data_IF_193344584165
#
_entry.id   IF_193344584165
#
_cell.length_a   1.000
_cell.length_b   1.000
_cell.length_c   1.000
_cell.angle_alpha   90.00
_cell.angle_beta   90.00
_cell.angle_gamma   90.00
#
_symmetry.space_group_name_H-M   'P 1'
#
loop_
_entity.id
_entity.type
_entity.pdbx_description
1 polymer ?
#
# COMPACT_ATOMS: atom_id res chain seq x y z
N UNK A 1 29.01 -16.87 -1.02
CA UNK A 1 28.96 -15.48 -1.17
C UNK A 1 30.05 -15.15 -2.78
N UNK A 2 31.66 -16.03 -2.31
CA UNK A 2 32.75 -15.98 -3.02
C UNK A 2 32.38 -15.84 -4.46
N UNK A 3 31.44 -16.47 -5.39
CA UNK A 3 31.11 -16.94 -6.53
C UNK A 3 30.41 -14.93 -7.32
N UNK A 4 30.01 -14.56 -6.51
CA UNK A 4 30.07 -12.88 -7.17
C UNK A 4 30.80 -12.61 -7.15
N UNK A 5 31.80 -12.43 -5.56
CA UNK A 5 32.96 -11.43 -5.50
C UNK A 5 33.98 -10.97 -6.25
N UNK A 6 33.89 -12.32 -7.34
CA UNK A 6 34.90 -12.09 -8.14
C UNK A 6 34.58 -11.00 -9.46
N UNK A 7 33.88 -10.61 -9.60
CA UNK A 7 33.08 -9.25 -10.32
C UNK A 7 33.00 -8.25 -9.71
N UNK A 8 33.57 -8.24 -8.22
CA UNK A 8 33.50 -6.92 -7.48
C UNK A 8 35.13 -6.62 -7.33
N UNK A 9 35.39 -6.04 -8.19
CA UNK A 9 37.22 -5.15 -8.00
C UNK A 9 36.42 -3.49 -7.51
N UNK A 10 37.58 -2.75 -7.34
CA UNK A 10 37.85 -1.60 -7.03
C UNK A 10 37.18 -0.30 -8.14
N UNK A 11 37.73 -0.83 -9.31
CA UNK A 11 37.43 -0.77 -10.36
C UNK A 11 35.93 -0.17 -10.83
N UNK A 12 35.02 -1.09 -10.11
CA UNK A 12 33.78 -0.96 -10.35
C UNK A 12 32.75 0.12 -9.56
N UNK A 13 33.54 0.68 -8.37
CA UNK A 13 32.58 1.60 -7.30
C UNK A 13 31.98 2.91 -8.30
N UNK A 14 32.76 2.96 -9.48
CA UNK A 14 32.27 4.34 -9.91
C UNK A 14 30.80 3.87 -10.99
N UNK A 15 30.17 4.63 -11.35
CA UNK A 15 29.24 4.36 -12.19
C UNK A 15 29.17 3.93 -13.14
N UNK A 16 30.21 4.10 -13.96
CA UNK A 16 30.36 3.36 -15.16
C UNK A 16 30.93 2.15 -15.01
N UNK A 17 31.69 2.11 -14.14
CA UNK A 17 32.06 0.79 -13.71
C UNK A 17 30.97 -0.13 -13.65
N UNK A 18 29.89 0.54 -12.98
CA UNK A 18 28.61 -0.31 -12.31
C UNK A 18 27.52 -0.35 -13.66
N UNK A 19 27.88 0.29 -14.47
CA UNK A 19 27.15 -0.15 -16.08
C UNK A 19 28.13 -1.20 -16.79
N UNK A 20 29.28 -1.23 -16.54
CA UNK A 20 29.67 -2.55 -17.03
C UNK A 20 29.75 -3.46 -16.42
N UNK A 21 29.34 -3.62 -15.31
CA UNK A 21 29.19 -5.29 -14.45
C UNK A 21 27.91 -4.99 -14.80
N UNK A 22 26.88 -4.48 -14.63
CA UNK A 22 25.42 -4.38 -15.12
C UNK A 22 25.48 -5.22 -16.50
N UNK A 23 26.20 -4.93 -17.53
CA UNK A 23 26.49 -4.91 -18.73
C UNK A 23 27.02 -6.42 -18.93
N UNK A 24 27.77 -6.49 -18.24
CA UNK A 24 28.84 -8.47 -18.12
C UNK A 24 28.02 -9.49 -17.60
N UNK A 25 26.36 -8.67 -16.21
CA UNK A 25 25.58 -9.81 -15.85
C UNK A 25 24.47 -10.23 -16.62
N UNK A 26 24.03 -8.75 -17.66
CA UNK A 26 23.26 -9.33 -18.83
C UNK A 26 23.61 -10.30 -19.64
N UNK A 27 24.83 -9.89 -20.10
CA UNK A 27 25.54 -10.84 -21.41
C UNK A 27 25.59 -12.42 -21.02
N UNK A 28 26.05 -12.76 -20.10
CA UNK A 28 26.30 -13.50 -18.97
C UNK A 28 25.21 -14.13 -18.33
N UNK A 29 23.86 -13.79 -18.37
CA UNK A 29 22.43 -14.18 -17.22
C UNK A 29 22.66 -15.51 -17.40
N UNK A 30 22.44 -16.01 -18.93
CA UNK A 30 21.96 -17.74 -19.33
C UNK A 30 23.39 -18.74 -18.68
N UNK A 31 24.21 -18.50 -18.26
CA UNK A 31 25.72 -19.02 -17.80
C UNK A 31 25.27 -19.18 -16.53
N UNK A 32 25.09 -17.81 -15.93
CA UNK A 32 24.89 -17.58 -14.52
C UNK A 32 23.25 -18.38 -13.72
N UNK A 33 22.44 -18.43 -14.51
CA UNK A 33 21.13 -19.21 -14.26
C UNK A 33 21.57 -20.65 -14.23
N UNK A 34 22.37 -21.01 -14.95
CA UNK A 34 23.00 -22.28 -14.94
C UNK A 34 23.88 -23.06 -14.25
N UNK A 35 24.85 -22.22 -13.39
CA UNK A 35 25.48 -22.57 -12.64
C UNK A 35 24.54 -22.41 -10.85
N UNK A 36 23.56 -21.66 -11.51
CA UNK A 36 22.62 -21.42 -9.66
C UNK A 36 21.40 -22.74 -9.80
N UNK A 37 21.39 -23.38 -10.71
CA UNK A 37 19.92 -24.66 -10.77
C UNK A 37 20.56 -26.08 -10.80
N UNK A 38 20.43 -26.14 -9.37
CA UNK A 38 20.68 -27.49 -8.55
C UNK A 38 20.65 -27.22 -7.60
N UNK A 39 19.59 -27.56 -6.26
CA UNK A 39 18.89 -29.05 -6.95
C UNK A 39 17.55 -28.85 -7.07
N UNK A 40 16.42 -29.50 -6.76
CA UNK A 40 15.00 -29.61 -6.84
C UNK A 40 14.08 -29.35 -5.71
N UNK A 41 13.06 -28.73 -6.07
CA UNK A 41 11.56 -28.88 -6.07
C UNK A 41 10.62 -28.09 -6.65
N UNK A 42 9.92 -27.97 -7.16
CA UNK A 42 9.01 -26.85 -7.94
C UNK A 42 8.28 -26.26 -6.71
N UNK A 43 7.81 -24.63 -6.11
CA UNK A 43 7.61 -24.29 -5.86
C UNK A 43 6.38 -23.46 -6.00
N UNK A 44 5.41 -22.60 -5.78
CA UNK A 44 4.42 -21.61 -5.75
C UNK A 44 4.90 -20.31 -6.63
N UNK A 45 6.48 -20.02 -6.63
CA UNK A 45 7.03 -19.18 -7.09
C UNK A 45 7.37 -19.35 -8.70
N UNK A 46 7.71 -21.08 -8.87
CA UNK A 46 7.51 -21.35 -9.86
C UNK A 46 6.98 -21.17 -11.15
N UNK A 47 5.49 -21.40 -10.68
CA UNK A 47 3.96 -21.46 -10.86
C UNK A 47 3.83 -19.92 -11.04
N UNK A 48 4.12 -19.26 -10.20
CA UNK A 48 4.10 -17.41 -11.21
C UNK A 48 5.44 -17.27 -12.00
N UNK A 49 6.45 -17.51 -12.13
CA UNK A 49 7.23 -17.51 -12.89
C UNK A 49 7.01 -18.45 -14.21
N UNK A 50 6.73 -19.62 -14.17
CA UNK A 50 5.75 -20.09 -15.44
C UNK A 50 4.64 -19.26 -16.05
N UNK A 51 3.88 -18.67 -15.17
CA UNK A 51 2.87 -17.71 -15.86
C UNK A 51 3.48 -16.54 -15.98
N UNK A 52 4.56 -16.08 -15.64
CA UNK A 52 4.82 -14.29 -16.46
C UNK A 52 6.05 -14.66 -17.47
N UNK A 53 6.17 -15.79 -17.08
CA UNK A 53 7.23 -16.68 -18.52
C UNK A 53 6.38 -16.52 -19.88
N UNK A 54 5.17 -17.05 -19.76
CA UNK A 54 4.21 -17.58 -20.80
C UNK A 54 3.24 -16.61 -21.02
N UNK A 55 2.97 -14.66 -20.46
CA UNK A 55 2.72 -13.83 -20.88
C UNK A 55 3.63 -13.26 -21.66
N UNK A 56 4.88 -13.23 -21.21
CA UNK A 56 6.05 -12.67 -21.65
C UNK A 56 5.99 -13.14 -23.15
N UNK A 57 6.22 -14.84 -23.53
CA UNK A 57 6.70 -15.44 -24.42
C UNK A 57 4.87 -15.34 -25.32
N UNK A 58 4.43 -14.28 -24.87
CA UNK A 58 3.04 -14.23 -25.92
C UNK A 58 2.83 -12.74 -25.98
N UNK A 59 3.45 -11.97 -25.54
CA UNK A 59 3.80 -10.71 -25.54
C UNK A 59 5.03 -10.43 -27.24
N UNK A 60 5.51 -11.84 -27.41
CA UNK A 60 6.20 -11.42 -27.97
C UNK A 60 6.09 -11.68 -29.45
N UNK A 61 5.01 -12.69 -29.62
CA UNK A 61 4.31 -13.32 -31.12
C UNK A 61 2.81 -11.97 -30.94
N UNK A 62 2.67 -11.94 -32.09
CA UNK A 62 1.25 -11.28 -33.16
C UNK A 62 1.28 -10.02 -32.32
N UNK A 63 1.37 -8.57 -33.18
CA UNK A 63 0.84 -7.15 -33.38
C UNK A 63 0.71 -6.20 -32.20
N UNK A 64 0.97 -4.87 -32.55
CA UNK A 64 1.28 -4.04 -31.56
C UNK A 64 -0.12 -2.94 -31.30
N UNK A 65 -1.29 -4.13 -31.57
CA UNK A 65 -2.32 -2.96 -30.34
C UNK A 65 -3.27 -4.22 -29.69
N UNK A 66 -2.92 -3.47 -28.48
CA UNK A 66 -3.99 -4.19 -27.32
C UNK A 66 -3.04 -4.63 -26.04
N UNK A 67 -1.68 -4.40 -26.40
CA UNK A 67 -0.37 -4.03 -25.12
C UNK A 67 -1.26 -3.97 -23.92
N UNK A 68 -1.76 -2.40 -24.12
CA UNK A 68 -2.38 -1.90 -22.47
C UNK A 68 -3.31 -2.20 -22.07
N UNK A 69 -4.22 -2.91 -22.78
CA UNK A 69 -5.12 -3.61 -22.08
C UNK A 69 -4.99 -4.45 -21.86
N UNK A 70 -4.15 -5.47 -22.22
CA UNK A 70 -3.33 -6.64 -21.19
C UNK A 70 -2.32 -6.45 -19.83
N UNK A 71 -2.22 -5.12 -20.00
CA UNK A 71 -1.47 -4.64 -18.92
C UNK A 71 -2.68 -4.25 -17.88
N UNK A 72 -3.55 -3.52 -17.96
CA UNK A 72 -4.79 -3.12 -17.29
C UNK A 72 -5.93 -4.17 -16.97
N UNK A 73 -5.66 -4.97 -17.44
CA UNK A 73 -6.79 -6.28 -17.28
C UNK A 73 -5.47 -7.24 -16.13
N UNK A 74 -4.33 -7.49 -16.38
CA UNK A 74 -3.50 -8.03 -15.43
C UNK A 74 -3.44 -6.86 -14.15
N UNK A 75 -3.21 -5.93 -14.03
CA UNK A 75 -2.82 -5.31 -13.09
C UNK A 75 -4.90 -5.45 -12.31
N UNK A 76 -5.84 -5.49 -12.59
CA UNK A 76 -7.42 -6.07 -11.83
C UNK A 76 -7.25 -7.08 -11.35
N UNK A 77 -6.79 -8.61 -12.62
CA UNK A 77 -6.78 -9.70 -11.93
C UNK A 77 -5.94 -9.96 -10.90
N UNK A 78 -4.86 -9.39 -10.64
CA UNK A 78 -3.88 -9.26 -9.45
C UNK A 78 -4.54 -8.55 -7.99
N UNK A 79 -4.91 -7.61 -8.17
CA UNK A 79 -5.59 -6.71 -7.26
C UNK A 79 -6.98 -7.51 -6.76
N UNK A 80 -7.68 -8.13 -7.63
CA UNK A 80 -8.65 -9.09 -7.27
C UNK A 80 -8.30 -10.19 -6.53
N UNK A 81 -7.13 -10.67 -6.91
CA UNK A 81 -6.93 -12.17 -6.46
C UNK A 81 -6.29 -12.03 -5.08
N UNK A 82 -5.48 -10.51 -4.80
CA UNK A 82 -4.83 -10.29 -3.46
C UNK A 82 -6.06 -9.34 -2.73
N UNK A 83 -7.23 -9.20 -3.20
CA UNK A 83 -8.36 -8.70 -2.52
C UNK A 83 -8.90 -10.00 -2.14
N UNK A 84 -9.01 -10.81 -2.80
CA UNK A 84 -9.50 -12.14 -2.10
C UNK A 84 -9.31 -12.81 -1.37
N UNK A 85 -7.24 -12.62 -0.77
CA UNK A 85 -6.84 -12.99 0.01
C UNK A 85 -7.13 -12.19 1.69
N UNK A 86 -7.30 -10.92 1.44
CA UNK A 86 -7.63 -10.08 2.40
C UNK A 86 -9.05 -10.22 2.83
N UNK A 87 -9.63 -10.46 1.73
CA UNK A 87 -11.03 -11.06 2.16
C UNK A 87 -11.29 -12.58 3.01
N UNK A 88 -10.28 -12.93 2.80
CA UNK A 88 -10.62 -14.42 3.43
C UNK A 88 -10.37 -13.99 5.29
N UNK A 89 -9.71 -13.20 5.49
CA UNK A 89 -9.35 -12.52 6.91
C UNK A 89 -10.23 -11.79 7.27
N UNK A 90 -10.71 -10.22 6.56
CA UNK A 90 -11.68 -9.20 7.37
C UNK A 90 -13.26 -9.38 7.12
N UNK A 91 -13.58 -10.70 6.45
CA UNK A 91 -14.87 -11.07 6.57
C UNK A 91 -15.10 -12.06 8.20
N UNK A 92 -14.43 -13.06 8.43
CA UNK A 92 -14.45 -13.23 9.56
C UNK A 92 -14.90 -12.27 10.34
N UNK A 93 -13.68 -10.94 10.87
CA UNK A 93 -13.08 -10.20 11.47
C UNK A 93 -14.58 -9.04 11.49
N UNK A 94 -14.93 -8.45 10.53
CA UNK A 94 -15.77 -7.76 10.34
C UNK A 94 -17.28 -8.41 10.62
N UNK A 95 -17.72 -9.57 10.67
CA UNK A 95 -18.70 -10.11 11.49
C UNK A 95 -18.71 -10.15 12.99
N UNK A 96 -17.45 -10.11 13.52
CA UNK A 96 -17.22 -10.24 14.96
C UNK A 96 -17.63 -9.44 15.75
N UNK A 97 -17.57 -7.70 15.24
CA UNK A 97 -17.99 -6.39 15.77
C UNK A 97 -17.61 -5.83 16.89
N UNK A 98 -16.34 -6.24 17.36
CA UNK A 98 -16.18 -6.18 18.30
C UNK A 98 -14.69 -4.72 17.95
N UNK A 99 -14.68 -3.84 18.14
CA UNK A 99 -13.73 -3.11 18.16
C UNK A 99 -12.10 -3.18 19.33
N UNK A 100 -12.61 -4.46 19.94
CA UNK A 100 -11.43 -5.13 20.68
C UNK A 100 -10.96 -6.09 20.09
N UNK A 101 -11.67 -6.87 19.24
CA UNK A 101 -11.32 -8.26 18.94
C UNK A 101 -9.28 -8.59 18.12
N UNK A 102 -9.37 -9.78 17.90
CA UNK A 102 -8.03 -9.71 17.54
C UNK A 102 -8.11 -10.71 15.56
N UNK A 103 -7.49 -10.16 15.34
CA UNK A 103 -7.44 -10.58 13.43
C UNK A 103 -6.71 -12.24 13.80
N UNK A 104 -7.18 -13.28 13.23
CA UNK A 104 -6.89 -14.48 13.60
C UNK A 104 -5.23 -15.05 12.85
N UNK A 105 -4.72 -14.22 11.73
CA UNK A 105 -3.93 -14.60 10.79
C UNK A 105 -3.14 -13.52 10.66
N UNK A 106 -1.81 -13.14 10.57
CA UNK A 106 -0.69 -11.89 10.34
C UNK A 106 -0.38 -12.22 8.74
N UNK A 107 -0.06 -11.11 8.42
CA UNK A 107 0.33 -10.47 6.93
C UNK A 107 2.04 -11.52 6.71
N UNK A 108 2.24 -12.23 5.85
CA UNK A 108 3.33 -12.42 5.49
C UNK A 108 4.64 -11.86 4.49
N UNK A 109 5.43 -12.09 4.76
CA UNK A 109 6.18 -11.56 3.53
C UNK A 109 5.97 -11.69 2.27
N UNK A 110 5.02 -12.84 1.96
CA UNK A 110 4.60 -12.73 0.51
C UNK A 110 3.69 -11.82 0.26
N UNK A 111 2.86 -11.04 1.59
CA UNK A 111 1.94 -10.14 1.11
C UNK A 111 1.99 -9.00 0.69
N UNK A 112 3.28 -8.73 1.31
CA UNK A 112 4.21 -7.60 1.12
C UNK A 112 4.79 -7.58 0.05
N UNK A 113 5.01 -8.82 -0.53
CA UNK A 113 5.71 -8.96 -1.79
C UNK A 113 4.71 -9.06 -2.84
N UNK A 114 3.55 -9.13 -3.14
CA UNK A 114 2.54 -8.97 -3.71
C UNK A 114 1.92 -7.69 -3.77
N UNK A 115 1.75 -7.06 -2.75
CA UNK A 115 1.43 -5.70 -2.72
C UNK A 115 2.60 -5.02 -3.35
N UNK A 116 3.67 -5.20 -3.32
CA UNK A 116 5.08 -4.20 -3.63
C UNK A 116 5.11 -5.08 -5.14
N UNK A 117 5.04 -5.65 -5.55
CA UNK A 117 4.78 -5.68 -7.18
C UNK A 117 3.36 -4.72 -7.67
N UNK A 118 2.40 -5.25 -7.35
CA UNK A 118 0.97 -4.49 -7.71
C UNK A 118 1.22 -2.74 -8.34
N UNK A 119 2.22 -2.31 -7.17
CA UNK A 119 2.26 -1.04 -6.59
C UNK A 119 3.48 -0.47 -7.38
N UNK A 120 4.75 -1.44 -8.06
CA UNK A 120 5.74 -1.24 -8.51
C UNK A 120 5.60 -1.27 -10.36
N UNK A 121 4.24 -2.02 -10.67
CA UNK A 121 3.84 -2.65 -12.16
C UNK A 121 2.95 -1.13 -12.22
N UNK A 122 2.26 -0.72 -11.07
CA UNK A 122 1.32 0.45 -11.53
C UNK A 122 2.32 1.90 -11.55
N UNK A 123 3.84 2.29 -10.93
CA UNK A 123 4.17 3.14 -11.15
C UNK A 123 5.09 3.40 -12.37
N UNK A 124 5.64 1.54 -13.01
CA UNK A 124 6.47 1.84 -14.50
C UNK A 124 5.30 2.07 -15.26
N UNK A 125 3.92 1.61 -15.73
CA UNK A 125 2.97 2.15 -16.13
C UNK A 125 2.14 3.43 -16.26
N UNK A 126 2.43 4.14 -14.92
CA UNK A 126 1.66 5.74 -14.50
C UNK A 126 1.50 6.27 -15.82
N UNK A 127 2.79 6.84 -16.74
CA UNK A 127 2.89 7.55 -17.57
C UNK A 127 2.46 6.87 -19.27
N UNK A 128 1.74 5.96 -18.70
CA UNK A 128 1.05 4.80 -20.63
C UNK A 128 0.48 6.02 -20.69
N UNK A 129 0.00 6.68 -22.11
CA UNK A 129 -0.94 7.58 -22.56
C UNK A 129 -1.45 7.04 -23.77
N UNK A 130 -2.22 6.84 -24.18
CA UNK A 130 -2.65 6.42 -26.10
C UNK A 130 -3.50 7.67 -26.19
N UNK A 131 -3.00 7.41 -27.62
CA UNK A 131 -3.84 8.47 -28.61
C UNK A 131 -5.30 8.08 -28.80
N UNK A 132 -6.28 9.27 -28.52
CA UNK A 132 -7.62 8.96 -28.65
C UNK A 132 -8.32 9.83 -29.91
N UNK A 133 -8.53 8.70 -30.52
CA UNK A 133 -9.24 9.79 -32.14
C UNK A 133 -10.08 11.04 -31.90
N UNK A 134 -11.19 10.48 -31.10
CA UNK A 134 -12.51 11.19 -30.52
C UNK A 134 -12.16 12.29 -30.54
N UNK A 135 -10.72 12.51 -29.83
CA UNK A 135 -10.59 13.66 -29.04
C UNK A 135 -9.93 14.55 -29.26
N UNK A 136 -8.83 13.88 -30.27
CA UNK A 136 -7.50 14.37 -30.80
C UNK A 136 -6.57 15.09 -30.02
N UNK A 137 -6.31 13.84 -29.19
CA UNK A 137 -5.28 13.72 -27.85
C UNK A 137 -4.59 12.43 -26.83
N UNK A 138 -3.75 13.07 -26.51
CA UNK A 138 -3.41 11.43 -25.61
C UNK A 138 -4.07 11.86 -24.16
N UNK A 139 -4.58 10.51 -23.94
CA UNK A 139 -5.33 10.09 -22.68
C UNK A 139 -4.60 8.92 -22.18
N UNK A 140 -4.65 9.21 -20.59
CA UNK A 140 -3.84 8.34 -19.77
C UNK A 140 -4.74 7.18 -19.37
N UNK A 141 -3.99 5.74 -19.62
CA UNK A 141 -4.24 4.84 -19.41
C UNK A 141 -4.99 4.26 -18.18
N UNK A 142 -3.78 4.89 -17.21
CA UNK A 142 -4.32 4.96 -15.52
C UNK A 142 -4.82 5.92 -15.20
N UNK A 143 -6.41 6.03 -15.10
CA UNK A 143 -7.36 6.90 -14.65
C UNK A 143 -7.20 6.63 -13.02
N UNK A 144 -7.53 7.81 -12.13
CA UNK A 144 -7.56 7.78 -11.03
C UNK A 144 -8.30 7.04 -10.62
N UNK A 145 -9.95 7.08 -11.15
CA UNK A 145 -11.09 6.42 -11.11
C UNK A 145 -12.17 6.91 -9.99
N UNK A 146 -12.80 6.25 -9.28
CA UNK A 146 -13.49 6.78 -8.36
C UNK A 146 -13.56 5.46 -7.28
N UNK A 147 -13.66 5.67 -5.61
CA UNK A 147 -13.20 5.11 -4.71
C UNK A 147 -13.76 4.06 -4.70
N UNK A 148 -15.49 3.63 -4.58
CA UNK A 148 -16.34 2.60 -5.60
C UNK A 148 -16.31 2.05 -6.27
N UNK A 149 -15.50 2.17 -7.56
CA UNK A 149 -16.24 1.67 -8.79
C UNK A 149 -15.54 0.43 -9.18
N UNK A 150 -16.35 -0.64 -9.89
CA UNK A 150 -15.60 -1.78 -10.27
C UNK A 150 -14.10 -2.09 -10.77
N UNK A 151 -13.96 -1.75 -12.06
CA UNK A 151 -12.71 -1.46 -11.94
C UNK A 151 -11.46 -0.61 -11.90
N UNK A 152 -9.95 -1.11 -12.62
CA UNK A 152 -8.95 -0.69 -11.76
C UNK A 152 -8.96 0.86 -12.29
N UNK A 153 -8.52 1.05 -11.15
CA UNK A 153 -7.83 3.03 -10.97
C UNK A 153 -7.18 2.97 -9.51
N UNK A 154 -6.93 4.11 -9.43
CA UNK A 154 -5.83 4.41 -8.47
C UNK A 154 -6.45 4.72 -7.16
N UNK A 155 -7.31 5.25 -7.18
CA UNK A 155 -8.20 5.67 -5.44
C UNK A 155 -8.91 4.20 -5.32
N UNK A 156 -9.50 3.40 -6.29
CA UNK A 156 -9.88 1.96 -6.14
C UNK A 156 -8.75 1.18 -5.49
N UNK A 157 -7.73 1.44 -5.96
CA UNK A 157 -6.84 0.33 -5.60
C UNK A 157 -6.14 0.92 -4.26
N UNK A 158 -5.93 1.78 -4.09
CA UNK A 158 -5.62 2.64 -2.66
C UNK A 158 -6.23 2.13 -1.54
N UNK A 159 -8.04 2.81 -2.03
CA UNK A 159 -9.31 2.81 -0.45
C UNK A 159 -8.91 1.14 -0.42
N UNK A 160 -9.06 0.18 -1.22
CA UNK A 160 -9.89 -1.43 -1.36
C UNK A 160 -8.58 -2.15 -1.25
N UNK A 161 -7.42 -2.08 -1.89
CA UNK A 161 -6.23 -3.41 -1.87
C UNK A 161 -5.37 -2.57 -0.97
N UNK A 162 -4.59 -1.34 -0.70
CA UNK A 162 -4.08 -0.69 0.43
C UNK A 162 -4.65 -1.04 1.49
N UNK A 163 -5.98 -0.22 1.62
CA UNK A 163 -6.88 0.00 2.42
C UNK A 163 -6.86 -1.25 3.34
N UNK A 164 -7.08 -2.57 2.85
CA UNK A 164 -7.64 -3.82 3.70
C UNK A 164 -6.05 -4.60 3.52
N UNK A 165 -5.10 -4.46 3.21
CA UNK A 165 -3.73 -4.68 3.65
C UNK A 165 -3.13 -3.80 4.79
N UNK A 166 -3.73 -2.07 4.95
CA UNK A 166 -3.51 -1.52 6.51
C UNK A 166 -4.38 -2.26 7.31
N UNK A 167 -5.86 -2.79 6.86
CA UNK A 167 -6.38 -3.11 7.94
C UNK A 167 -5.63 -4.26 8.69
N UNK A 168 -5.53 -5.48 7.77
CA UNK A 168 -4.47 -6.78 8.58
C UNK A 168 -3.42 -6.02 9.32
N UNK A 169 -2.27 -5.32 8.82
CA UNK A 169 -1.46 -4.64 9.31
C UNK A 169 -1.30 -4.33 10.84
N UNK A 170 -2.46 -3.72 10.79
CA UNK A 170 -3.02 -2.51 12.36
C UNK A 170 -2.56 -2.40 13.46
N UNK A 171 -2.85 -3.91 13.79
CA UNK A 171 -2.51 -4.18 15.30
C UNK A 171 -1.08 -4.88 15.57
N UNK A 172 -0.07 -4.21 14.69
CA UNK A 172 1.53 -5.07 14.47
C UNK A 172 1.11 -6.29 13.81
N UNK A 173 0.50 -6.76 13.77
CA UNK A 173 -0.04 -8.15 13.00
C UNK A 173 0.35 -8.68 11.64
N UNK A 174 1.59 -8.37 11.79
CA UNK A 174 2.78 -8.42 10.60
C UNK A 174 3.72 -9.71 11.38
N UNK A 175 3.83 -10.69 10.19
CA UNK A 175 4.75 -12.17 10.88
C UNK A 175 6.11 -11.26 11.14
N UNK A 176 6.37 -11.65 12.53
CA UNK A 176 8.43 -12.11 13.04
C UNK A 176 8.76 -12.93 12.30
N UNK A 177 10.29 -13.07 11.74
CA UNK A 177 10.43 -14.73 11.39
C UNK A 177 12.23 -14.82 12.14
N UNK A 178 12.42 -15.94 12.44
CA UNK A 178 13.72 -15.81 13.53
C UNK A 178 14.52 -15.83 12.37
N UNK A 179 14.66 -15.63 10.88
CA UNK A 179 16.02 -15.34 10.32
C UNK A 179 15.74 -13.91 10.70
N UNK A 180 16.91 -13.18 10.58
CA UNK A 180 17.25 -11.35 10.65
C UNK A 180 17.01 -11.40 9.55
N UNK A 181 17.33 -11.78 8.00
CA UNK A 181 17.87 -11.62 6.64
C UNK A 181 16.05 -11.70 6.61
N UNK A 182 15.37 -12.12 6.29
CA UNK A 182 13.74 -12.35 6.06
C UNK A 182 13.60 -10.86 6.82
N UNK A 183 13.32 -10.41 8.06
CA UNK A 183 12.82 -9.21 9.09
C UNK A 183 13.54 -8.23 8.37
N UNK A 184 15.10 -7.64 7.88
CA UNK A 184 15.82 -6.55 7.38
C UNK A 184 15.11 -6.44 5.85
N UNK A 185 14.57 -8.32 5.10
CA UNK A 185 14.35 -7.83 3.73
C UNK A 185 12.68 -7.56 4.05
N UNK A 186 11.79 -7.79 5.18
CA UNK A 186 10.19 -6.93 6.22
C UNK A 186 10.72 -5.71 6.01
N UNK A 187 11.67 -4.95 6.68
CA UNK A 187 11.93 -3.85 6.83
C UNK A 187 11.53 -3.03 5.64
N UNK A 188 12.64 -3.56 4.89
CA UNK A 188 13.12 -2.58 3.48
C UNK A 188 11.46 -2.88 3.00
N UNK A 189 11.18 -3.64 2.50
CA UNK A 189 9.32 -3.92 1.51
C UNK A 189 8.49 -2.83 2.46
N UNK A 190 7.96 -2.98 3.96
CA UNK A 190 7.76 -2.25 4.88
C UNK A 190 8.03 -0.26 4.22
N UNK A 191 9.75 0.05 4.11
CA UNK A 191 10.07 1.58 3.67
C UNK A 191 9.65 1.88 1.93
N UNK A 192 9.51 0.31 1.50
CA UNK A 192 9.24 0.73 -0.11
C UNK A 192 7.59 1.30 0.12
N UNK A 193 6.66 0.15 0.20
CA UNK A 193 5.10 0.26 0.32
C UNK A 193 4.75 1.43 0.53
N UNK A 194 5.22 2.00 1.80
CA UNK A 194 5.44 3.42 2.20
C UNK A 194 5.96 4.55 1.46
N UNK A 195 6.47 4.54 1.24
CA UNK A 195 7.14 5.71 0.13
C UNK A 195 6.04 5.87 -1.30
N UNK A 196 6.20 4.76 -2.01
CA UNK A 196 5.62 4.45 -3.14
C UNK A 196 4.00 4.76 -2.95
N UNK A 197 3.40 4.11 -1.85
CA UNK A 197 1.89 4.14 -1.60
C UNK A 197 1.47 5.77 -1.23
N UNK A 198 2.37 6.40 -0.47
CA UNK A 198 2.48 7.88 -0.30
C UNK A 198 2.58 8.61 -1.16
N UNK A 199 3.77 8.70 -2.36
CA UNK A 199 3.03 9.47 -3.41
C UNK A 199 2.01 8.56 -4.38
N UNK A 200 1.20 7.71 -4.39
CA UNK A 200 0.05 7.47 -5.06
C UNK A 200 -0.88 8.56 -3.94
N UNK A 201 -1.10 8.59 -3.10
CA UNK A 201 -2.02 9.26 -2.15
C UNK A 201 -1.89 10.71 -2.62
N UNK A 202 -0.54 11.25 -3.00
CA UNK A 202 -0.42 12.21 -2.63
C UNK A 202 -0.87 12.97 -4.51
N UNK A 203 -0.33 11.94 -5.22
CA UNK A 203 -0.42 12.28 -6.68
C UNK A 203 -2.23 11.65 -7.43
N UNK A 204 -3.03 11.44 -6.41
CA UNK A 204 -4.65 11.57 -7.19
C UNK A 204 -5.30 12.71 -6.62
N UNK A 205 -5.99 12.84 -7.38
CA UNK A 205 -7.39 14.30 -7.06
C UNK A 205 -8.29 14.07 -6.18
N UNK A 206 -8.34 13.85 -4.74
CA UNK A 206 -9.54 13.42 -3.70
C UNK A 206 -9.88 14.70 -3.73
N UNK A 207 -11.60 14.20 -3.69
CA UNK A 207 -12.39 15.87 -4.17
C UNK A 207 -12.38 15.07 -2.58
N UNK A 208 -13.50 16.32 -1.90
CA UNK A 208 -13.98 16.91 -0.76
C UNK A 208 -14.60 15.54 0.57
N UNK A 209 -15.33 15.05 -0.23
CA UNK A 209 -16.29 14.18 0.41
C UNK A 209 -14.86 13.08 0.57
N UNK A 210 -13.88 12.89 -0.10
CA UNK A 210 -13.18 12.01 -0.06
C UNK A 210 -11.90 12.25 0.63
N UNK A 211 -11.82 13.58 1.68
CA UNK A 211 -10.66 13.27 2.28
C UNK A 211 -10.24 12.78 2.91
N UNK A 212 -11.55 12.18 4.01
CA UNK A 212 -11.44 11.52 5.34
C UNK A 212 -10.87 9.97 4.72
N UNK A 213 -11.10 9.35 3.61
CA UNK A 213 -10.15 8.17 2.73
C UNK A 213 -8.54 8.39 3.06
N UNK A 214 -8.40 9.81 2.32
CA UNK A 214 -7.24 10.04 1.79
C UNK A 214 -6.20 10.26 3.40
N UNK A 215 -6.95 10.91 4.51
CA UNK A 215 -6.32 11.57 5.82
C UNK A 215 -6.50 9.92 6.34
N UNK A 216 -7.11 8.91 6.48
CA UNK A 216 -7.42 7.73 7.09
C UNK A 216 -6.20 6.55 6.72
N UNK A 217 -6.31 7.17 4.94
CA UNK A 217 -5.08 6.51 4.53
C UNK A 217 -3.66 6.81 5.26
N UNK A 218 -3.50 7.88 4.95
CA UNK A 218 -2.11 8.42 5.60
C UNK A 218 -1.53 8.29 6.98
N UNK A 219 -2.72 8.24 7.78
CA UNK A 219 -2.49 8.08 9.59
C UNK A 219 -2.44 6.38 9.46
N UNK A 220 -2.94 5.86 8.82
CA UNK A 220 -2.67 4.53 8.54
C UNK A 220 -1.83 3.73 8.04
N UNK A 221 -1.06 4.35 7.10
CA UNK A 221 0.13 4.04 6.80
C UNK A 221 1.07 4.48 7.58
N UNK A 222 1.24 5.49 8.44
CA UNK A 222 1.97 5.56 9.51
C UNK A 222 2.27 4.92 10.41
N UNK A 223 1.41 4.42 11.26
CA UNK A 223 0.44 3.80 12.38
C UNK A 223 1.14 2.40 11.91
N UNK A 224 0.67 2.00 11.13
CA UNK A 224 0.92 0.19 10.50
C UNK A 224 2.13 -0.26 9.83
N UNK A 225 3.04 0.29 9.24
CA UNK A 225 4.17 0.59 8.84
C UNK A 225 5.45 0.38 9.94
N UNK A 226 5.38 1.52 10.89
CA UNK A 226 5.55 1.27 11.87
C UNK A 226 7.46 1.51 11.84
N UNK A 227 8.20 2.92 10.58
CA UNK A 227 9.31 2.68 10.48
C UNK A 227 10.12 3.28 11.30
N UNK A 228 9.78 4.23 12.25
CA UNK A 228 10.31 5.12 13.13
C UNK A 228 9.56 5.68 14.35
N UNK A 229 10.30 6.73 14.87
CA UNK A 229 9.73 7.76 15.86
C UNK A 229 9.92 8.95 15.95
N UNK A 230 10.96 9.16 14.83
CA UNK A 230 11.57 10.76 14.52
C UNK A 230 11.48 11.10 13.25
N UNK A 231 11.60 12.28 12.95
CA UNK A 231 11.49 12.66 11.48
C UNK A 231 12.62 12.21 10.45
N UNK A 232 14.10 12.17 11.03
CA UNK A 232 14.80 11.98 10.27
C UNK A 232 14.54 10.58 9.92
N UNK A 233 13.69 9.22 10.35
CA UNK A 233 13.36 7.91 10.53
C UNK A 233 13.07 7.85 8.95
N UNK A 234 11.98 9.20 8.41
CA UNK A 234 11.20 9.58 7.54
C UNK A 234 12.00 10.51 6.31
N UNK A 235 13.43 10.24 5.90
CA UNK A 235 13.88 10.95 5.26
C UNK A 235 14.22 10.54 4.19
N UNK A 236 14.94 9.36 4.38
CA UNK A 236 14.77 8.66 2.97
C UNK A 236 13.90 8.59 2.52
N UNK A 237 12.84 8.39 3.14
CA UNK A 237 11.08 7.83 2.28
C UNK A 237 10.92 9.03 1.86
N UNK A 238 11.46 10.27 2.39
CA UNK A 238 10.69 11.53 1.24
C UNK A 238 11.54 11.48 0.15
N UNK A 239 12.86 11.38 0.50
CA UNK A 239 13.22 11.22 -1.12
C UNK A 239 13.55 10.76 -1.86
N UNK A 240 12.83 9.15 -1.64
CA UNK A 240 12.28 8.25 -2.68
C UNK A 240 10.75 9.12 -3.47
N UNK A 241 10.09 9.43 -2.69
CA UNK A 241 8.68 9.55 -2.91
C UNK A 241 8.84 11.51 -3.62
N UNK A 242 9.89 12.52 -3.69
CA UNK A 242 10.06 13.54 -4.16
C UNK A 242 10.74 13.04 -5.52
N UNK A 243 11.61 11.64 -5.13
CA UNK A 243 12.30 10.88 -6.67
C UNK A 243 11.04 11.06 -8.29
N UNK A 244 9.85 10.56 -6.97
CA UNK A 244 9.01 10.28 -8.11
C UNK A 244 7.89 11.41 -8.80
N UNK A 245 7.95 12.26 -8.21
CA UNK A 245 7.82 13.80 -8.98
C UNK A 245 9.07 14.41 -9.44
N UNK A 246 9.74 13.88 -9.74
CA UNK A 246 10.88 14.25 -10.41
C UNK A 246 10.93 12.66 -12.07
N UNK A 247 10.47 11.88 -11.77
CA UNK A 247 9.94 10.71 -12.72
C UNK A 247 9.02 10.86 -13.52
N UNK A 248 8.16 10.98 -12.78
CA UNK A 248 7.01 11.11 -13.55
C UNK A 248 6.63 12.42 -14.05
N UNK A 249 5.97 12.06 -15.54
CA UNK A 249 5.39 13.53 -16.21
C UNK A 249 3.83 13.99 -15.78
N UNK A 250 3.00 12.88 -15.32
CA UNK A 250 1.69 13.23 -15.22
C UNK A 250 1.51 13.03 -13.45
N UNK A 251 2.10 14.44 -13.22
CA UNK A 251 1.87 14.91 -11.98
C UNK A 251 0.24 15.05 -11.14
N UNK A 252 -0.02 15.23 -10.04
CA UNK A 252 -1.30 16.19 -9.65
C UNK A 252 -0.02 17.71 -9.06
N UNK A 253 -1.26 18.81 -9.63
CA UNK A 253 -0.14 20.24 -9.52
C UNK A 253 0.07 19.95 -8.27
N UNK A 254 -0.63 19.54 -7.33
CA UNK A 254 -0.93 20.05 -5.91
C UNK A 254 0.12 18.85 -5.22
N UNK A 255 0.57 17.70 -5.62
CA UNK A 255 1.44 16.54 -4.98
C UNK A 255 2.78 17.21 -4.53
N UNK A 256 3.83 17.86 -4.98
CA UNK A 256 4.54 18.65 -3.89
C UNK A 256 4.28 19.59 -3.30
N UNK A 257 2.77 20.24 -2.55
CA UNK A 257 2.43 20.94 -1.83
C UNK A 257 2.19 19.98 -0.79
N UNK A 258 1.10 18.56 -1.21
CA UNK A 258 1.16 17.60 -0.43
C UNK A 258 2.05 16.86 0.35
N UNK A 259 3.19 16.46 -0.14
CA UNK A 259 4.90 16.06 0.12
C UNK A 259 5.13 17.08 1.47
N UNK A 260 5.15 18.30 0.97
CA UNK A 260 5.74 19.57 1.90
C UNK A 260 4.54 19.73 3.03
N UNK A 261 3.60 19.67 3.04
CA UNK A 261 2.25 19.73 4.20
C UNK A 261 2.65 18.65 4.91
N UNK A 262 2.50 17.29 4.00
CA UNK A 262 2.75 16.11 4.94
C UNK A 262 4.07 16.20 5.64
N UNK A 263 5.68 16.36 5.55
CA UNK A 263 6.94 15.94 6.14
C UNK A 263 6.69 17.42 6.87
N UNK A 264 6.08 18.61 6.88
CA UNK A 264 6.65 19.95 7.72
C UNK A 264 5.44 19.98 9.09
N UNK A 265 4.17 19.64 8.58
CA UNK A 265 2.93 19.71 9.86
C UNK A 265 2.31 18.46 9.85
N UNK A 266 2.09 17.36 9.00
CA UNK A 266 1.36 16.23 9.09
C UNK A 266 2.19 15.08 10.34
N UNK A 267 3.64 14.46 9.80
CA UNK A 267 4.20 13.47 10.15
C UNK A 267 4.77 14.31 11.98
N UNK A 268 4.93 15.51 12.04
CA UNK A 268 5.57 15.63 13.62
C UNK A 268 4.43 15.80 14.22
N UNK A 269 3.69 16.39 14.39
CA UNK A 269 2.56 15.95 15.02
C UNK A 269 1.84 14.76 15.09
N UNK A 270 1.99 13.81 14.09
CA UNK A 270 1.46 12.34 14.37
C UNK A 270 2.51 11.49 15.58
N UNK A 271 4.19 11.90 15.31
CA UNK A 271 4.69 11.65 16.30
C UNK A 271 4.80 11.94 17.76
N UNK A 272 4.30 13.39 17.90
CA UNK A 272 4.30 14.42 19.27
C UNK A 272 2.70 12.91 19.86
N UNK A 273 1.47 12.89 18.74
CA UNK A 273 0.79 12.06 19.10
C UNK A 273 0.86 10.32 19.43
N UNK A 274 2.27 10.26 18.64
CA UNK A 274 3.08 8.72 19.40
C UNK A 274 3.67 8.82 20.52
N UNK A 275 4.18 9.88 20.89
CA UNK A 275 4.49 9.76 22.04
C UNK A 275 4.07 10.48 23.26
N UNK A 276 2.80 10.62 23.34
CA UNK A 276 1.66 10.76 24.84
C UNK A 276 1.65 9.61 24.98
N UNK A 277 1.29 9.09 26.37
CA UNK A 277 1.24 7.98 27.18
C UNK A 277 0.11 7.53 26.63
N UNK A 278 -0.26 6.08 26.35
CA UNK A 278 -1.51 5.16 25.76
C UNK A 278 -2.90 5.56 26.18
N UNK A 279 -2.57 5.93 27.60
CA UNK A 279 -3.96 6.22 28.38
C UNK A 279 -4.42 7.75 28.14
N UNK A 280 -3.07 8.84 27.62
CA UNK A 280 -3.66 10.49 27.58
C UNK A 280 -4.07 10.55 26.20
N UNK A 281 -3.63 9.24 25.10
CA UNK A 281 -4.82 9.23 23.86
C UNK A 281 -5.86 8.43 23.98
N UNK A 282 -6.17 7.34 25.01
CA UNK A 282 -7.03 6.55 24.80
C UNK A 282 -8.68 7.12 25.37
N UNK A 283 -9.22 8.10 25.97
CA UNK A 283 -9.82 8.91 26.26
C UNK A 283 -10.69 9.73 26.10
N UNK A 284 -12.14 9.81 25.37
CA UNK A 284 -13.04 10.84 25.20
C UNK A 284 -14.22 10.27 26.34
N UNK A 285 -15.40 11.43 26.28
CA UNK A 285 -16.96 11.23 26.66
C UNK A 285 -17.49 10.53 25.38
N UNK A 286 -18.37 9.36 25.57
CA UNK A 286 -19.29 9.34 24.43
C UNK A 286 -20.42 10.60 23.95
N UNK A 287 -20.67 11.35 24.65
CA UNK A 287 -21.20 12.74 24.31
C UNK A 287 -20.61 13.84 23.54
N UNK A 288 -19.17 13.35 23.35
CA UNK A 288 -18.27 14.28 22.92
C UNK A 288 -17.48 13.91 21.46
N UNK A 289 -18.51 12.99 20.79
CA UNK A 289 -18.09 12.18 19.31
C UNK A 289 -19.16 12.63 18.61
N UNK A 290 -18.95 13.45 17.39
CA UNK A 290 -19.26 14.12 16.36
C UNK A 290 -18.98 13.49 15.21
N UNK A 291 -19.89 13.50 14.39
CA UNK A 291 -19.85 12.79 12.42
C UNK A 291 -18.48 13.81 12.03
N UNK A 292 -18.01 12.87 11.30
CA UNK A 292 -16.92 13.04 10.38
C UNK A 292 -15.45 13.47 11.71
N UNK A 293 -15.55 13.12 12.87
CA UNK A 293 -14.41 13.19 14.30
C UNK A 293 -13.90 11.88 13.28
N UNK A 294 -12.25 12.05 13.20
CA UNK A 294 -11.07 10.62 13.19
C UNK A 294 -10.69 10.53 14.08
N UNK A 295 -10.93 9.11 15.21
CA UNK A 295 -10.72 8.40 15.78
C UNK A 295 -9.64 7.47 15.71
N UNK A 296 -8.94 7.28 16.61
CA UNK A 296 -8.06 5.86 16.58
C UNK A 296 -8.71 4.98 17.73
N UNK A 297 -8.40 3.60 17.03
CA UNK A 297 -8.18 2.38 18.18
C UNK A 297 -7.41 1.52 17.90
N UNK A 298 -6.77 1.01 18.84
CA UNK A 298 -5.66 0.18 18.80
C UNK A 298 -6.09 -0.98 18.18
N UNK A 299 -6.45 -2.04 17.80
CA UNK A 299 -7.11 -2.91 16.60
C UNK A 299 -7.52 -2.34 15.46
N UNK A 300 -8.39 -1.37 15.47
CA UNK A 300 -9.10 -0.80 14.15
C UNK A 300 -8.01 0.63 13.55
N UNK A 301 -7.21 0.99 14.12
CA UNK A 301 -5.90 1.97 13.58
C UNK A 301 -7.34 3.50 13.70
N UNK A 302 -7.31 4.39 12.33
CA UNK A 302 -8.01 5.72 12.31
C UNK A 302 -8.62 5.57 11.52
N UNK A 303 -10.07 5.51 11.98
CA UNK A 303 -11.32 5.46 10.97
C UNK A 303 -11.77 6.79 11.32
N UNK A 304 -12.95 7.07 10.39
CA UNK A 304 -13.88 8.49 10.48
C UNK A 304 -14.96 7.62 11.05
N UNK A 305 -15.69 8.71 11.74
CA UNK A 305 -16.99 8.41 12.50
C UNK A 305 -18.46 8.77 11.48
N UNK A 306 -19.08 8.15 10.49
CA UNK A 306 -19.95 8.25 9.79
C UNK A 306 -21.29 8.60 10.79
N UNK A 307 -21.82 8.08 11.03
CA UNK A 307 -23.08 8.39 12.12
C UNK A 307 -23.10 7.62 13.11
N UNK A 308 -23.88 8.19 14.44
CA UNK A 308 -23.81 7.71 15.51
C UNK A 308 -25.42 7.78 15.76
N UNK A 309 -25.38 6.44 16.06
CA UNK A 309 -26.50 5.72 16.32
C UNK A 309 -27.40 5.64 17.84
N UNK A 310 -29.17 5.88 17.92
CA UNK A 310 -29.05 6.17 19.12
C UNK A 310 -29.05 4.99 20.10
N UNK A 311 -28.99 3.64 19.97
CA UNK A 311 -28.41 2.46 20.61
C UNK A 311 -26.78 2.62 21.03
N UNK A 312 -26.24 3.60 21.07
CA UNK A 312 -24.70 3.85 21.57
C UNK A 312 -23.53 2.61 20.87
N UNK A 313 -24.29 2.69 19.78
CA UNK A 313 -23.09 2.28 18.59
C UNK A 313 -23.01 3.01 17.19
N UNK A 314 -21.64 2.87 16.25
CA UNK A 314 -21.76 3.98 14.99
C UNK A 314 -21.57 3.06 13.90
N UNK A 315 -22.23 3.97 12.46
CA UNK A 315 -21.18 3.67 11.68
C UNK A 315 -19.95 4.20 11.52
N UNK A 316 -19.12 3.85 10.81
CA UNK A 316 -17.69 4.25 10.78
C UNK A 316 -16.67 3.64 9.03
N UNK A 317 -16.42 4.85 8.77
CA UNK A 317 -15.68 4.99 7.73
C UNK A 317 -14.03 4.97 7.41
N UNK A 318 -13.55 3.53 6.96
CA UNK A 318 -12.21 3.41 6.81
C UNK A 318 -11.90 3.06 5.45
N UNK A 319 -10.87 3.11 4.67
CA UNK A 319 -10.51 2.67 3.60
C UNK A 319 -9.95 1.28 3.68
N UNK A 320 -10.65 0.08 3.03
CA UNK A 320 -10.66 -1.11 3.11
C UNK A 320 -11.39 -1.65 4.15
N UNK A 321 -12.39 -1.70 4.71
CA UNK A 321 -13.95 -1.75 5.42
C UNK A 321 -14.55 -2.44 3.94
N UNK A 322 -15.88 -3.14 4.44
CA UNK A 322 -16.62 -3.72 3.56
C UNK A 322 -17.51 -2.61 3.00
N UNK A 323 -17.98 -2.81 1.35
CA UNK A 323 -17.98 -1.51 0.63
C UNK A 323 -20.08 -1.58 0.78
N UNK A 324 -20.58 -0.77 1.19
CA UNK A 324 -21.82 -0.20 1.25
C UNK A 324 -22.17 1.21 0.73
N UNK A 325 -23.40 1.03 -0.20
CA UNK A 325 -24.00 2.27 -1.32
C UNK A 325 -22.50 3.22 -1.48
N UNK A 326 -21.26 2.65 -1.98
CA UNK A 326 -20.48 3.11 -2.70
C UNK A 326 -19.64 4.04 -1.51
N UNK A 327 -19.68 3.38 -0.01
CA UNK A 327 -18.64 3.85 0.80
C UNK A 327 -18.07 2.74 1.52
N UNK A 328 -16.62 2.34 2.27
CA UNK A 328 -16.36 1.92 2.84
C UNK A 328 -16.12 2.04 4.34
N UNK A 329 -17.71 1.06 4.90
CA UNK A 329 -18.62 1.49 6.08
C UNK A 329 -18.81 0.18 6.65
N UNK A 330 -17.90 0.03 7.86
CA UNK A 330 -18.54 -0.99 9.41
C UNK A 330 -19.09 -0.38 9.76
N UNK A 331 -20.54 -1.15 9.55
CA UNK A 331 -21.87 -0.59 10.05
C UNK A 331 -22.41 -0.87 11.03
N UNK A 332 -22.88 0.04 12.10
CA UNK A 332 -23.67 -0.97 13.48
C UNK A 332 -22.55 -1.12 14.62
N UNK A 333 -21.36 -0.77 14.90
CA UNK A 333 -20.39 -0.92 15.79
C UNK A 333 -20.26 -0.42 16.97
N UNK A 334 -20.14 -1.65 18.06
CA UNK A 334 -20.39 -0.43 19.56
C UNK A 334 -18.95 -0.37 19.72
N UNK A 335 -19.19 1.16 20.25
CA UNK A 335 -18.54 2.24 20.48
C UNK A 335 -18.08 1.82 22.36
N UNK A 336 -17.04 1.48 22.51
CA UNK A 336 -16.23 1.76 23.88
C UNK A 336 -16.86 1.07 24.83
N UNK A 337 -16.44 0.85 25.84
CA UNK A 337 -17.01 0.19 27.18
C UNK A 337 -18.90 1.07 28.24
N UNK A 338 -19.98 0.26 27.54
CA UNK A 338 -20.96 0.73 27.72
C UNK A 338 -21.18 0.41 29.33
N UNK A 339 -20.47 0.01 30.24
CA UNK A 339 -20.51 0.22 31.47
C UNK A 339 -19.78 1.43 32.03
N UNK A 340 -19.10 1.56 31.43
CA UNK A 340 -18.20 3.26 31.99
C UNK A 340 -18.60 4.49 31.11
N UNK A 341 -19.55 4.58 30.21
CA UNK A 341 -19.80 5.95 29.57
C UNK A 341 -18.13 6.45 28.46
N UNK A 342 -17.49 5.71 28.69
CA UNK A 342 -15.87 6.68 27.58
C UNK A 342 -15.80 5.46 26.51
N UNK A 343 -15.74 6.20 25.23
CA UNK A 343 -14.82 6.12 23.97
C UNK A 343 -13.64 5.15 24.62
N UNK A 344 -13.71 4.50 23.26
CA UNK A 344 -12.31 4.01 23.34
C UNK A 344 -11.55 5.11 21.97
N UNK A 345 -10.71 6.02 22.56
CA UNK A 345 -9.70 6.49 21.94
C UNK A 345 -9.65 7.92 20.98
N UNK A 346 -8.34 8.99 20.95
CA UNK A 346 -7.94 9.46 20.29
C UNK A 346 -7.21 8.80 19.52
#
# INVERSE_FOLDING_TARGET
>A
MEKIAKYLKEDNESVEGIKTLLGSIITNWAALQKELLVETTETINDQVINFINKVDEKVNMEEAEGIDDQVYVSLQKLSDRINKQYDVILNPYFKKKGITDEMDKPLEIRDFTNLLILIDSLLMHYDIEVYDEDKDLNVKVFVEGKIAQKQFGIKNFLAKTVGKFLVIANNNNIKSYDDQALNNKLVNYKKQIFAKAMFLIFNVSWLPKERTYKNTLVLNMLHSMELGNEAEDYGDIMAVILSYTQKIKNLNPDVVRECTNFYEYYLPKYLDWKKLEIKERTFLPLSQIEEYNILFAKKLGFYTVDIVQSNGNSDIIRAGYPLVKDHFVWENVPMGDKSKKVVIYQ
#
